data_IF_996224166007
#
_entry.id   IF_996224166007
#
_cell.length_a   1.000
_cell.length_b   1.000
_cell.length_c   1.000
_cell.angle_alpha   90.00
_cell.angle_beta   90.00
_cell.angle_gamma   90.00
#
_symmetry.space_group_name_H-M   'P 1'
#
loop_
_entity.id
_entity.type
_entity.pdbx_description
1 polymer ?
#
# COMPACT_ATOMS: atom_id res chain seq x y z
N UNK A 1 6.31 2.09 13.44
CA UNK A 1 4.97 3.34 13.27
C UNK A 1 5.23 4.20 14.49
N UNK A 2 6.43 4.89 14.36
CA UNK A 2 6.48 5.99 15.40
C UNK A 2 6.26 7.54 15.05
N UNK A 3 5.38 7.92 15.72
CA UNK A 3 4.66 9.51 15.40
C UNK A 3 5.80 10.42 15.35
N UNK A 4 7.03 10.42 16.09
CA UNK A 4 7.81 11.21 16.18
C UNK A 4 8.16 12.11 14.99
N UNK A 5 8.26 10.95 14.20
CA UNK A 5 8.94 11.15 12.65
C UNK A 5 8.18 12.05 12.02
N UNK A 6 6.80 12.37 12.33
CA UNK A 6 6.36 13.97 11.58
C UNK A 6 6.52 14.90 11.56
N UNK A 7 7.55 15.62 12.76
CA UNK A 7 8.50 16.35 12.96
C UNK A 7 9.16 16.78 12.13
N UNK A 8 10.13 15.67 11.82
CA UNK A 8 11.37 16.14 11.06
C UNK A 8 10.42 16.16 9.68
N UNK A 9 9.43 15.88 9.44
CA UNK A 9 8.82 16.33 8.14
C UNK A 9 8.73 17.45 7.58
N UNK A 10 8.45 17.65 6.02
CA UNK A 10 8.19 19.18 5.50
C UNK A 10 6.95 19.64 5.83
N UNK A 11 6.33 20.84 6.17
CA UNK A 11 5.28 21.20 6.48
C UNK A 11 4.47 20.76 5.57
N UNK A 12 4.60 20.80 4.12
CA UNK A 12 4.10 19.78 3.28
C UNK A 12 3.20 18.89 3.41
N UNK A 13 3.99 18.18 4.15
CA UNK A 13 3.61 16.93 3.82
C UNK A 13 3.15 16.43 5.17
N UNK A 14 3.17 16.62 6.54
CA UNK A 14 3.16 16.98 7.90
C UNK A 14 1.59 16.26 8.07
N UNK A 15 0.43 17.35 7.42
CA UNK A 15 -0.90 17.10 7.26
C UNK A 15 -1.24 15.43 6.73
N UNK A 16 -0.46 15.00 5.30
CA UNK A 16 -0.61 13.72 4.99
C UNK A 16 -0.24 12.93 5.71
N UNK A 17 0.89 12.95 6.37
CA UNK A 17 0.94 11.46 6.81
C UNK A 17 0.14 11.41 8.24
N UNK A 18 0.04 12.58 9.16
CA UNK A 18 -0.71 12.81 10.10
C UNK A 18 -2.11 12.08 9.76
N UNK A 19 -2.91 12.65 8.79
CA UNK A 19 -4.00 11.86 8.07
C UNK A 19 -4.07 10.62 7.96
N UNK A 20 -2.94 9.98 6.97
CA UNK A 20 -2.79 8.14 6.87
C UNK A 20 -2.53 7.64 8.34
N UNK A 21 -1.78 8.50 9.54
CA UNK A 21 -1.58 7.62 10.39
C UNK A 21 -2.45 7.13 11.29
N UNK A 22 -3.66 8.05 11.48
CA UNK A 22 -4.94 8.29 12.04
C UNK A 22 -5.65 7.60 11.09
N UNK A 23 -6.05 7.50 10.27
CA UNK A 23 -6.85 6.61 9.46
C UNK A 23 -6.82 5.22 9.48
N UNK A 24 -5.10 4.80 9.77
CA UNK A 24 -4.41 3.54 9.90
C UNK A 24 -4.80 2.70 10.84
N UNK A 25 -4.40 3.88 11.69
CA UNK A 25 -4.90 3.58 13.47
C UNK A 25 -6.40 3.30 13.50
N UNK A 26 -7.21 3.91 12.84
CA UNK A 26 -8.68 3.85 13.24
C UNK A 26 -9.26 2.61 12.35
N UNK A 27 -8.78 2.02 11.32
CA UNK A 27 -8.97 0.51 10.91
C UNK A 27 -8.66 -0.48 11.11
N UNK A 28 -7.32 -0.42 12.14
CA UNK A 28 -6.79 -1.18 12.80
C UNK A 28 -7.73 -1.66 14.11
N UNK A 29 -7.51 -0.75 15.00
CA UNK A 29 -8.64 -0.68 15.51
C UNK A 29 -10.09 -1.46 15.50
N UNK A 30 -10.74 -0.95 14.44
CA UNK A 30 -11.95 -1.87 13.63
C UNK A 30 -11.62 -2.89 13.66
N UNK A 31 -10.37 -3.50 12.84
CA UNK A 31 -10.35 -5.09 12.54
C UNK A 31 -9.53 -5.87 13.17
N UNK A 32 -8.94 -5.32 14.53
CA UNK A 32 -8.73 -5.98 15.53
C UNK A 32 -9.53 -6.70 16.14
N UNK A 33 -10.62 -5.97 16.63
CA UNK A 33 -12.03 -6.46 17.09
C UNK A 33 -12.65 -7.75 16.99
N UNK A 34 -12.13 -7.87 15.72
CA UNK A 34 -12.65 -9.05 14.65
C UNK A 34 -11.32 -10.34 14.44
N UNK A 35 -10.17 -10.09 13.68
CA UNK A 35 -9.68 -10.58 13.23
C UNK A 35 -8.23 -10.83 14.42
N UNK A 36 -7.92 -9.97 15.19
CA UNK A 36 -6.97 -9.97 16.31
C UNK A 36 -5.71 -9.20 16.01
N UNK A 37 -5.41 -8.72 17.07
CA UNK A 37 -3.94 -7.80 16.79
C UNK A 37 -2.75 -8.44 15.88
N UNK A 38 -3.06 -9.30 15.05
CA UNK A 38 -2.79 -9.48 13.47
C UNK A 38 -2.48 -8.25 12.53
N UNK A 39 -3.73 -7.83 12.67
CA UNK A 39 -3.85 -6.94 11.47
C UNK A 39 -3.35 -5.76 11.46
N UNK A 40 -2.44 -4.87 12.75
CA UNK A 40 -1.65 -4.47 12.93
C UNK A 40 -0.13 -4.86 12.05
N UNK A 41 -0.02 -5.69 12.24
CA UNK A 41 1.22 -6.36 11.64
C UNK A 41 1.15 -6.46 9.86
N UNK A 42 -0.22 -6.78 9.54
CA UNK A 42 -0.61 -6.93 8.17
C UNK A 42 -0.31 -5.57 7.50
N UNK A 43 -0.96 -4.51 8.34
CA UNK A 43 -1.10 -3.22 7.82
C UNK A 43 -0.15 -2.37 7.33
N UNK A 44 1.26 -2.82 8.89
CA UNK A 44 1.98 -2.44 8.53
C UNK A 44 3.26 -2.66 7.50
N UNK A 45 3.01 -4.05 7.22
CA UNK A 45 4.02 -4.59 5.88
C UNK A 45 3.59 -4.24 4.34
N UNK A 46 2.41 -3.94 4.47
CA UNK A 46 1.54 -3.35 2.92
C UNK A 46 1.85 -2.26 3.22
N UNK A 47 1.52 -1.04 3.90
CA UNK A 47 2.31 0.44 3.99
C UNK A 47 3.65 0.27 3.59
N UNK A 48 4.30 -0.35 4.54
CA UNK A 48 6.33 -0.05 4.55
C UNK A 48 6.14 -0.60 2.69
N UNK A 49 5.93 -1.74 2.43
CA UNK A 49 6.05 -2.24 0.87
C UNK A 49 5.83 -1.14 -0.34
N UNK A 50 4.00 -0.08 0.12
CA UNK A 50 4.06 0.72 -0.38
C UNK A 50 4.54 1.84 -0.43
N UNK A 51 5.52 2.34 0.72
CA UNK A 51 6.58 3.69 0.47
C UNK A 51 7.39 3.39 0.02
N UNK A 52 8.28 2.17 0.03
CA UNK A 52 9.25 1.90 -0.59
C UNK A 52 9.18 1.82 -2.36
N UNK A 53 7.91 1.07 -2.43
CA UNK A 53 8.11 0.92 -3.79
C UNK A 53 7.93 2.66 -4.30
N UNK A 54 6.69 3.07 -3.93
CA UNK A 54 7.18 4.69 -4.55
C UNK A 54 8.56 4.91 -4.61
N UNK A 55 8.98 5.20 -3.09
CA UNK A 55 10.71 5.68 -3.10
C UNK A 55 11.86 5.34 -4.30
N UNK A 56 11.05 4.37 -4.62
CA UNK A 56 11.76 3.29 -5.34
C UNK A 56 11.40 4.06 -7.33
N UNK A 57 10.54 4.54 -7.66
CA UNK A 57 10.16 5.09 -8.61
C UNK A 57 10.40 6.60 -8.69
N UNK A 58 10.76 7.17 -7.37
CA UNK A 58 11.00 8.47 -7.40
C UNK A 58 12.64 8.63 -7.22
N UNK A 59 13.74 7.40 -7.00
CA UNK A 59 14.65 7.29 -7.25
C UNK A 59 15.02 7.23 -8.58
N UNK A 60 14.31 6.76 -9.33
CA UNK A 60 14.16 6.06 -10.90
C UNK A 60 14.13 7.25 -11.85
N UNK A 61 13.06 8.51 -11.29
CA UNK A 61 13.21 10.28 -11.48
C UNK A 61 14.32 10.49 -11.45
N UNK A 62 14.59 10.45 -10.09
CA UNK A 62 15.77 11.27 -10.03
C UNK A 62 16.95 10.83 -10.22
N UNK A 63 17.36 9.58 -10.61
CA UNK A 63 19.06 9.09 -11.52
C UNK A 63 18.45 9.10 -13.13
N UNK A 64 17.34 9.52 -13.66
CA UNK A 64 16.91 9.65 -15.01
C UNK A 64 17.02 8.05 -15.46
N UNK A 65 16.69 6.91 -14.79
CA UNK A 65 16.90 5.76 -14.86
C UNK A 65 15.72 4.94 -15.53
N UNK A 66 15.69 4.13 -16.71
CA UNK A 66 14.85 3.87 -17.21
C UNK A 66 14.38 2.06 -17.19
N UNK A 67 14.28 2.15 -15.90
CA UNK A 67 13.55 0.46 -15.77
C UNK A 67 13.62 -0.46 -17.24
N UNK A 68 14.02 -1.84 -17.12
CA UNK A 68 13.08 -2.94 -17.78
C UNK A 68 11.60 -3.01 -18.00
N UNK A 69 10.61 -3.53 -18.52
CA UNK A 69 8.95 -3.92 -18.57
C UNK A 69 8.96 -4.76 -16.86
N UNK A 70 9.70 -5.98 -17.24
CA UNK A 70 9.72 -6.89 -15.66
C UNK A 70 9.77 -6.16 -14.37
N UNK A 71 10.99 -5.31 -14.19
CA UNK A 71 11.57 -4.58 -13.14
C UNK A 71 10.43 -3.21 -12.85
N UNK A 72 9.93 -2.58 -14.07
CA UNK A 72 8.96 -1.33 -13.80
C UNK A 72 7.80 -2.15 -13.26
N UNK A 73 7.24 -3.08 -13.74
CA UNK A 73 5.75 -3.84 -13.59
C UNK A 73 6.04 -4.73 -12.08
N UNK A 74 7.31 -5.50 -11.67
CA UNK A 74 7.10 -5.80 -10.31
C UNK A 74 7.18 -4.63 -9.20
N UNK A 75 7.37 -3.31 -9.86
CA UNK A 75 7.96 -2.62 -8.40
C UNK A 75 5.93 -1.47 -8.41
N UNK A 76 5.38 -1.80 -9.74
CA UNK A 76 4.29 -1.28 -10.49
C UNK A 76 3.23 -2.08 -9.77
N UNK A 77 3.28 -3.20 -9.48
CA UNK A 77 2.00 -3.97 -8.32
C UNK A 77 1.66 -3.41 -7.37
N UNK A 78 2.86 -2.84 -6.57
CA UNK A 78 2.35 -2.10 -5.51
C UNK A 78 2.44 -0.92 -5.29
N UNK A 79 3.30 0.00 -5.82
CA UNK A 79 2.97 1.33 -5.90
C UNK A 79 1.85 1.98 -7.20
N UNK A 80 1.00 0.97 -7.47
CA UNK A 80 -0.61 1.45 -8.10
C UNK A 80 -1.34 1.30 -6.85
N UNK A 81 -1.38 1.10 -5.18
CA UNK A 81 -2.00 1.35 -4.11
C UNK A 81 -2.66 0.37 -4.12
N UNK A 82 -3.45 -0.37 -5.01
CA UNK A 82 -4.37 -1.39 -5.23
C UNK A 82 -4.04 -2.46 -4.54
N UNK A 83 -3.14 -2.91 -3.44
CA UNK A 83 -2.83 -4.12 -2.71
C UNK A 83 -3.62 -3.31 -1.13
N UNK A 84 -3.21 -2.05 -0.99
CA UNK A 84 -3.54 -1.34 -0.19
C UNK A 84 -4.89 -0.92 0.12
N UNK A 85 -5.53 -1.04 -1.02
CA UNK A 85 -7.15 -0.54 -0.83
C UNK A 85 -7.73 -1.87 -0.44
N UNK A 86 -7.23 -3.02 -1.36
CA UNK A 86 -7.84 -4.20 -1.38
C UNK A 86 -7.51 -5.19 0.16
N UNK A 87 -6.43 -4.62 0.95
CA UNK A 87 -6.67 -4.90 2.74
C UNK A 87 -7.44 -3.96 3.29
N UNK A 88 -7.58 -2.66 3.15
CA UNK A 88 -8.61 -2.16 4.02
C UNK A 88 -10.06 -2.29 3.83
N UNK A 89 -10.47 -2.93 2.79
CA UNK A 89 -11.70 -3.03 2.30
C UNK A 89 -11.62 -4.42 2.95
N UNK A 90 -10.84 -5.33 2.82
CA UNK A 90 -10.98 -7.09 3.73
C UNK A 90 -10.98 -6.85 4.93
N UNK A 91 -10.59 -6.41 6.18
CA UNK A 91 -9.85 -5.36 7.55
C UNK A 91 -11.62 -4.73 7.78
N UNK A 92 -12.51 -4.45 6.88
CA UNK A 92 -13.67 -3.49 7.25
C UNK A 92 -14.54 -4.64 7.07
N UNK A 93 -14.57 -5.89 6.47
CA UNK A 93 -15.36 -6.50 6.24
C UNK A 93 -16.27 -7.53 7.50
N UNK A 94 -17.73 -7.75 7.27
CA UNK A 94 -18.38 -8.23 8.65
C UNK A 94 -17.59 -10.09 8.34
N UNK A 95 -17.20 -10.51 7.82
CA UNK A 95 -16.68 -11.47 7.94
C UNK A 95 -15.41 -12.06 8.33
N UNK A 96 -15.28 -13.00 9.22
CA UNK A 96 -14.25 -13.61 9.78
C UNK A 96 -12.54 -13.92 8.83
N UNK A 97 -11.91 -12.61 8.28
CA UNK A 97 -10.80 -13.44 7.60
C UNK A 97 -9.89 -14.36 7.84
N UNK A 98 -9.73 -16.03 7.80
CA UNK A 98 -9.06 -17.11 7.87
C UNK A 98 -7.21 -16.84 7.22
N UNK A 99 -6.38 -16.83 7.62
CA UNK A 99 -5.06 -16.63 7.42
C UNK A 99 -4.97 -16.97 5.98
N UNK A 100 -5.14 -18.51 5.42
CA UNK A 100 -5.02 -19.24 4.04
C UNK A 100 -5.78 -18.51 3.28
N UNK A 101 -6.96 -17.36 3.51
CA UNK A 101 -7.35 -16.47 2.77
C UNK A 101 -6.82 -15.49 2.12
N UNK A 102 -6.08 -15.04 3.36
CA UNK A 102 -5.11 -13.27 2.80
C UNK A 102 -4.08 -14.25 1.71
N UNK A 103 -3.47 -15.22 2.07
CA UNK A 103 -2.08 -16.11 1.11
C UNK A 103 -3.20 -15.87 -0.38
N UNK A 104 -4.55 -16.74 -0.42
CA UNK A 104 -5.25 -16.96 -1.71
C UNK A 104 -5.24 -15.44 -2.33
N UNK A 105 -5.68 -14.38 -1.27
CA UNK A 105 -5.91 -13.33 -2.14
C UNK A 105 -4.76 -12.46 -2.48
N UNK A 106 -4.05 -13.02 -2.61
CA UNK A 106 -2.26 -11.97 -3.30
C UNK A 106 -2.29 -12.16 -4.56
N UNK A 107 -2.55 -13.76 -5.21
CA UNK A 107 -2.43 -13.93 -6.45
C UNK A 107 -3.33 -13.14 -7.40
N UNK A 108 -4.65 -12.90 -6.84
CA UNK A 108 -5.97 -12.02 -7.86
C UNK A 108 -5.24 -10.55 -7.35
N UNK A 109 -4.86 -9.90 -6.07
CA UNK A 109 -4.74 -8.79 -5.73
C UNK A 109 -3.48 -8.33 -6.93
N UNK A 110 -2.46 -9.31 -7.44
CA UNK A 110 -0.89 -8.92 -8.14
C UNK A 110 -2.04 -8.73 -9.77
N UNK A 111 -2.67 -9.89 -9.88
CA UNK A 111 -3.59 -9.21 -11.19
C UNK A 111 -4.33 -8.32 -11.69
N UNK A 112 -4.94 -7.84 -10.56
CA UNK A 112 -5.70 -6.58 -10.09
C UNK A 112 -4.84 -5.34 -10.59
N UNK A 113 -3.65 -5.52 -9.86
CA UNK A 113 -2.52 -4.60 -9.78
C UNK A 113 -2.37 -4.43 -10.86
N UNK A 114 -1.38 -5.33 -11.10
CA UNK A 114 -1.38 -5.22 -13.06
C UNK A 114 -2.10 -4.67 -13.88
N UNK A 115 -3.72 -4.93 -14.13
CA UNK A 115 -4.84 -4.58 -14.79
C UNK A 115 -4.68 -3.01 -14.24
N UNK A 116 -4.78 -2.33 -12.88
CA UNK A 116 -4.97 -1.03 -12.66
C UNK A 116 -3.50 -0.48 -12.95
N UNK A 117 -2.28 -0.82 -12.86
CA UNK A 117 -0.65 -0.19 -13.46
C UNK A 117 -1.55 -0.07 -14.97
N UNK A 118 -1.24 -0.97 -15.68
CA UNK A 118 -1.60 -0.72 -17.00
C UNK A 118 -2.79 0.03 -17.91
N UNK A 119 -3.49 -0.01 -16.99
CA UNK A 119 -5.04 1.21 -17.56
C UNK A 119 -4.33 2.32 -17.44
N UNK A 120 -3.66 2.72 -15.79
CA UNK A 120 -3.77 4.11 -15.59
C UNK A 120 -2.77 4.75 -16.47
N UNK A 121 -1.51 3.88 -16.74
CA UNK A 121 -0.48 4.04 -17.93
C UNK A 121 -1.11 4.03 -18.95
N UNK A 122 -2.04 3.37 -19.78
CA UNK A 122 -2.42 3.48 -20.69
C UNK A 122 -3.32 4.85 -21.55
N UNK A 123 -3.65 5.64 -20.28
CA UNK A 123 -4.29 6.98 -20.06
C UNK A 123 -3.36 8.34 -19.79
N UNK A 124 -2.76 8.17 -18.96
CA UNK A 124 -1.75 8.93 -18.50
C UNK A 124 -0.46 9.03 -18.75
N UNK A 125 -0.08 7.96 -19.59
CA UNK A 125 1.56 8.33 -20.11
C UNK A 125 1.71 9.98 -20.96
N UNK A 126 0.89 10.07 -21.56
CA UNK A 126 1.06 11.08 -22.68
C UNK A 126 0.19 12.47 -22.37
#
# INVERSE_FOLDING_TARGET
>A
WDKNIVHSLPENMKASFEFSQQMLEEIAIKAEKKHGSRVHKFMQKYWESFILSNLKEAQWIATNHTPSFDEYLNNGVISVAAPIVTLHALCLLDTFLPEDLLRQINNIETLVSICCRLLNDSRDYQ
#
